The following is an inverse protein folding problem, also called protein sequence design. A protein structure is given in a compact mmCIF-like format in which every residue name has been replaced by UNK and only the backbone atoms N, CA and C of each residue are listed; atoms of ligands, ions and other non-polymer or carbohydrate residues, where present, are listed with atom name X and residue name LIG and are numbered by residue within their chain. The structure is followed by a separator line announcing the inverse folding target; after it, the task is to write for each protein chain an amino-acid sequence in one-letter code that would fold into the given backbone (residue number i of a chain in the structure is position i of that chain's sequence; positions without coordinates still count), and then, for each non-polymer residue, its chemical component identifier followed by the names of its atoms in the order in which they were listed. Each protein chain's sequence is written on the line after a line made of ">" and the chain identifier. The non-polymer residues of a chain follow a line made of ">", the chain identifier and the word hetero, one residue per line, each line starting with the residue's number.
data_IF_037757618353
#
_entry.id   IF_037757618353
#
_cell.length_a   1.000
_cell.length_b   1.000
_cell.length_c   1.000
_cell.angle_alpha   90.00
_cell.angle_beta   90.00
_cell.angle_gamma   90.00
#
_symmetry.space_group_name_H-M   'P 1'
#
loop_
_entity.id
_entity.type
_entity.pdbx_description
1 polymer ?
#
# COMPACT_ATOMS: atom_id res chain seq x y z
N UNK A 1 34.61 17.14 11.78
CA UNK A 1 33.41 16.54 12.48
C UNK A 1 32.63 17.77 13.53
N UNK A 2 31.36 17.65 12.68
CA UNK A 2 30.26 18.84 13.03
C UNK A 2 28.76 18.18 13.04
N UNK A 3 28.36 17.80 14.24
CA UNK A 3 27.11 17.36 14.79
C UNK A 3 26.29 18.11 14.60
N UNK A 4 25.08 18.25 13.83
CA UNK A 4 23.83 18.94 14.40
C UNK A 4 22.51 18.41 15.24
N UNK A 5 22.78 18.59 16.20
CA UNK A 5 21.45 18.54 17.10
C UNK A 5 20.30 18.97 16.70
N UNK A 6 18.84 18.19 16.30
CA UNK A 6 17.68 18.57 16.43
C UNK A 6 17.10 18.37 17.54
N UNK A 7 16.57 19.34 17.99
CA UNK A 7 15.80 19.57 19.34
C UNK A 7 14.10 19.56 18.76
N UNK A 8 13.39 18.50 19.50
CA UNK A 8 12.43 18.59 19.44
C UNK A 8 11.20 18.89 20.23
N UNK A 9 10.36 19.79 20.05
CA UNK A 9 9.44 20.84 21.30
C UNK A 9 8.17 20.14 20.81
N UNK A 10 7.70 19.18 21.17
CA UNK A 10 6.34 18.79 20.95
C UNK A 10 5.47 19.43 22.13
N UNK A 11 5.11 21.00 21.57
CA UNK A 11 3.83 21.40 22.70
C UNK A 11 2.42 20.81 21.01
N UNK A 12 1.98 19.73 21.79
CA UNK A 12 0.49 19.18 21.34
C UNK A 12 -0.42 20.42 20.75
N UNK A 13 0.05 20.30 19.31
CA UNK A 13 -0.96 21.64 18.58
C UNK A 13 -1.92 20.10 18.50
N UNK A 14 -3.44 19.87 18.90
CA UNK A 14 -4.09 18.75 18.09
C UNK A 14 -4.00 19.32 16.64
N UNK A 15 -3.14 18.61 15.35
CA UNK A 15 -3.95 18.93 14.14
C UNK A 15 -4.87 17.69 14.01
N UNK A 16 -6.14 19.16 13.93
CA UNK A 16 -6.86 18.70 12.66
C UNK A 16 -6.06 18.98 11.40
N UNK A 17 -5.06 18.09 11.37
CA UNK A 17 -4.24 18.01 10.11
C UNK A 17 -5.00 16.78 9.35
N UNK A 18 -4.86 17.55 8.15
CA UNK A 18 -5.52 16.35 7.39
C UNK A 18 -4.23 15.09 6.83
N UNK A 19 -4.36 13.97 7.56
CA UNK A 19 -3.92 12.58 7.49
C UNK A 19 -2.98 12.36 6.11
N UNK A 20 -2.18 13.17 5.72
CA UNK A 20 -1.53 13.01 4.29
C UNK A 20 -0.86 11.77 5.24
N UNK A 21 -0.98 10.62 4.62
CA UNK A 21 0.08 9.33 4.65
C UNK A 21 0.74 9.81 4.37
N UNK A 22 2.49 9.73 4.58
CA UNK A 22 3.66 9.85 3.60
C UNK A 22 4.02 8.58 3.82
N UNK A 23 4.83 8.16 2.39
CA UNK A 23 5.31 6.84 2.60
C UNK A 23 6.06 6.57 3.85
N UNK A 24 5.67 5.08 4.26
CA UNK A 24 6.29 4.64 5.61
C UNK A 24 7.86 4.01 5.40
N UNK A 25 8.33 4.73 4.56
CA UNK A 25 9.85 4.30 4.70
C UNK A 25 10.81 4.67 3.23
N UNK A 26 11.90 4.89 2.86
CA UNK A 26 11.92 5.50 1.70
C UNK A 26 12.55 4.01 0.45
N UNK A 27 11.81 4.54 -0.44
CA UNK A 27 11.51 3.98 -1.85
C UNK A 27 12.25 4.59 -2.86
N UNK A 28 12.14 3.82 -3.89
CA UNK A 28 13.78 4.94 -5.22
C UNK A 28 13.06 4.39 -6.45
N UNK A 29 11.43 3.80 -6.13
CA UNK A 29 10.66 3.92 -6.94
C UNK A 29 9.39 4.50 -6.73
N UNK A 30 9.02 5.06 -7.33
CA UNK A 30 7.09 5.55 -7.00
C UNK A 30 6.46 5.87 -8.27
N UNK A 31 5.08 5.57 -8.57
CA UNK A 31 4.40 5.85 -9.80
C UNK A 31 2.76 6.26 -9.32
N UNK A 32 2.20 7.49 -9.99
CA UNK A 32 0.52 7.86 -9.90
C UNK A 32 0.13 7.10 -10.60
N UNK A 33 -0.64 6.06 -10.23
CA UNK A 33 -1.78 4.85 -11.13
C UNK A 33 -3.12 5.72 -11.64
N UNK A 34 -3.28 6.64 -11.20
CA UNK A 34 -4.47 7.71 -11.64
C UNK A 34 -4.13 9.16 -11.59
N UNK A 35 -4.99 10.02 -13.02
CA UNK A 35 -4.56 11.66 -13.10
C UNK A 35 -4.98 11.84 -12.06
N UNK A 36 -5.66 12.03 -11.36
CA UNK A 36 -6.60 12.98 -9.94
C UNK A 36 -4.81 12.87 -8.81
N UNK A 37 -4.29 11.74 -9.05
CA UNK A 37 -3.20 11.41 -7.53
C UNK A 37 -4.06 10.56 -6.51
N UNK A 38 -5.43 10.16 -6.84
CA UNK A 38 -5.65 9.07 -5.66
C UNK A 38 -5.39 7.85 -5.16
N UNK A 39 -4.33 7.28 -6.46
CA UNK A 39 -4.08 6.42 -6.14
C UNK A 39 -2.11 6.00 -6.79
N UNK A 40 -1.50 6.02 -5.26
CA UNK A 40 -0.18 6.13 -5.70
C UNK A 40 0.70 4.65 -5.19
N UNK A 41 1.64 4.74 -6.09
CA UNK A 41 2.32 3.13 -5.91
C UNK A 41 3.51 3.40 -5.78
N UNK A 42 4.40 3.01 -4.61
CA UNK A 42 5.83 3.11 -4.11
C UNK A 42 6.44 1.43 -4.28
N UNK A 43 7.42 1.25 -4.71
CA UNK A 43 8.20 0.01 -4.38
C UNK A 43 9.94 0.44 -4.52
N UNK A 44 10.43 -0.88 -3.75
CA UNK A 44 11.42 -1.02 -3.88
C UNK A 44 11.74 -2.72 -3.93
N UNK A 45 13.01 -3.28 -4.43
CA UNK A 45 13.13 -4.20 -4.53
C UNK A 45 14.70 -4.80 -4.18
N UNK A 46 14.81 -5.84 -3.48
CA UNK A 46 16.42 -6.31 -3.39
C UNK A 46 16.65 -8.06 -3.88
N UNK A 47 17.69 -8.44 -4.04
CA UNK A 47 17.32 -10.30 -4.67
C UNK A 47 16.75 -11.14 -4.08
N UNK A 48 15.98 -11.47 -3.27
CA UNK A 48 14.97 -11.86 -2.57
C UNK A 48 13.62 -11.49 -3.03
N UNK A 49 13.18 -10.19 -2.79
CA UNK A 49 12.06 -10.09 -2.81
C UNK A 49 11.67 -8.04 -3.11
N UNK A 50 10.41 -8.09 -3.66
CA UNK A 50 9.97 -6.52 -3.90
C UNK A 50 9.35 -6.61 -2.39
N UNK A 51 9.54 -4.87 -2.24
CA UNK A 51 8.66 -4.29 -1.38
C UNK A 51 7.64 -3.36 -1.88
N UNK A 52 6.13 -3.11 -1.55
CA UNK A 52 5.54 -2.67 -2.15
C UNK A 52 4.30 -1.99 -1.05
N UNK A 53 4.22 -0.80 -1.74
CA UNK A 53 3.44 0.17 -1.04
C UNK A 53 2.41 1.17 -1.49
N UNK A 54 0.91 0.60 -1.12
CA UNK A 54 0.00 1.43 -1.87
C UNK A 54 -0.99 2.34 -1.27
N UNK A 55 -1.36 3.24 -1.81
CA UNK A 55 -2.18 4.36 -1.07
C UNK A 55 -3.39 4.69 -1.87
N UNK A 56 -4.60 3.97 -1.71
CA UNK A 56 -5.17 4.70 -2.12
C UNK A 56 -6.37 5.49 -1.37
N UNK A 57 -6.98 6.82 -2.38
CA UNK A 57 -7.87 7.51 -1.42
C UNK A 57 -9.05 7.22 -1.58
N UNK A 58 -9.68 5.63 -0.59
CA UNK A 58 -10.49 4.79 0.04
C UNK A 58 -10.57 4.76 1.75
N UNK A 59 -11.71 4.73 1.70
CA UNK A 59 -11.92 3.89 3.17
C UNK A 59 -12.49 2.91 3.43
N UNK A 60 -12.09 2.02 1.86
CA UNK A 60 -12.58 0.64 1.94
C UNK A 60 -11.14 -0.52 1.78
N UNK A 61 -11.18 -0.94 0.33
CA UNK A 61 -10.87 -2.14 0.08
C UNK A 61 -9.78 -1.64 -1.13
N UNK A 62 -8.26 -1.96 -1.07
CA UNK A 62 -7.23 -1.10 -1.65
C UNK A 62 -6.75 -2.68 -2.67
N UNK A 63 -6.94 -2.70 -4.01
CA UNK A 63 -5.83 -3.75 -4.99
C UNK A 63 -4.96 -3.75 -5.82
N UNK A 64 -4.28 -4.50 -6.33
CA UNK A 64 -3.15 -4.38 -7.27
C UNK A 64 -3.49 -5.58 -7.86
N UNK A 65 -3.20 -5.66 -9.44
CA UNK A 65 -3.14 -6.80 -10.05
C UNK A 65 -2.23 -6.38 -11.00
N UNK A 66 -0.90 -8.14 -11.05
CA UNK A 66 0.32 -7.95 -11.49
C UNK A 66 -0.10 -8.76 -13.02
N UNK A 67 -0.29 -8.10 -14.22
CA UNK A 67 -0.85 -9.47 -15.22
C UNK A 67 0.08 -8.67 -16.31
N UNK A 68 0.58 -9.86 -17.67
CA UNK A 68 0.90 -9.78 -18.32
C UNK A 68 0.93 -9.23 -19.76
N UNK A 69 -0.51 -9.11 -19.63
CA UNK A 69 -1.31 -8.10 -20.71
C UNK A 69 -1.73 -6.85 -20.07
N UNK A 70 -2.11 -6.44 -19.31
CA UNK A 70 -3.06 -5.40 -18.28
C UNK A 70 -4.27 -5.71 -17.85
N UNK A 71 -4.68 -7.01 -18.36
CA UNK A 71 -6.21 -7.54 -17.80
C UNK A 71 -6.21 -8.14 -17.03
N UNK A 72 -7.41 -8.42 -16.32
CA UNK A 72 -7.42 -9.62 -15.02
C UNK A 72 -7.43 -11.01 -15.57
N UNK A 73 -7.26 -11.69 -16.48
CA UNK A 73 -6.93 -12.92 -16.72
C UNK A 73 -5.86 -13.03 -16.64
N UNK A 74 -4.94 -14.41 -15.64
CA UNK A 74 -3.46 -14.53 -14.98
C UNK A 74 -2.93 -13.73 -14.69
N UNK A 75 -3.95 -12.62 -14.00
CA UNK A 75 -3.35 -11.79 -13.11
C UNK A 75 -3.45 -11.95 -11.37
N UNK A 76 -2.28 -11.74 -10.89
CA UNK A 76 -1.97 -11.68 -9.93
C UNK A 76 -2.21 -10.84 -8.78
N UNK A 77 -3.66 -11.05 -8.18
CA UNK A 77 -4.30 -9.83 -7.32
C UNK A 77 -4.30 -9.68 -6.37
N UNK A 78 -3.53 -9.02 -5.37
CA UNK A 78 -3.23 -8.48 -3.61
C UNK A 78 -4.36 -7.49 -3.40
N UNK A 79 -5.47 -7.66 -2.49
CA UNK A 79 -6.10 -7.37 -2.03
C UNK A 79 -6.24 -7.16 -0.66
N UNK A 80 -6.02 -6.09 -0.15
CA UNK A 80 -6.11 -5.35 1.20
C UNK A 80 -6.95 -4.27 1.60
N UNK A 81 -7.79 -4.44 3.21
CA UNK A 81 -8.23 -3.32 3.48
C UNK A 81 -7.48 -3.27 4.99
N UNK A 82 -8.26 -2.05 5.49
CA UNK A 82 -7.96 -1.91 6.94
C UNK A 82 -9.04 -1.35 7.65
N UNK A 83 -9.56 -2.52 8.66
CA UNK A 83 -11.04 -2.50 9.65
C UNK A 83 -10.75 -2.41 10.88
N UNK A 84 -11.31 -1.56 12.08
CA UNK A 84 -10.92 -1.08 12.72
C UNK A 84 -8.98 -0.78 13.23
N UNK A 85 -8.47 -0.13 12.25
CA UNK A 85 -7.08 -0.44 12.78
C UNK A 85 -6.62 -1.57 12.54
N UNK A 86 -7.10 -2.75 11.88
CA UNK A 86 -6.05 -3.80 11.67
C UNK A 86 -6.32 -4.07 10.41
N UNK A 87 -5.43 -4.06 9.49
CA UNK A 87 -4.77 -3.62 8.17
C UNK A 87 -4.89 -5.63 8.01
N UNK A 88 -5.55 -6.13 6.92
CA UNK A 88 -5.78 -7.29 6.10
C UNK A 88 -5.32 -7.35 5.27
N UNK A 89 -4.72 -8.52 3.89
CA UNK A 89 -4.35 -8.94 3.10
C UNK A 89 -5.22 -10.05 2.54
N UNK A 90 -5.09 -10.34 1.61
CA UNK A 90 -5.21 -11.63 0.61
C UNK A 90 -4.55 -11.65 -0.92
N UNK A 91 -4.41 -12.89 -0.88
CA UNK A 91 -3.56 -13.04 -2.90
C UNK A 91 -4.70 -13.65 -3.21
N UNK A 92 -4.96 -13.29 -4.39
CA UNK A 92 -5.58 -14.14 -5.06
C UNK A 92 -5.34 -14.15 -6.77
N UNK A 93 -5.65 -15.41 -7.57
CA UNK A 93 -5.15 -15.72 -8.53
C UNK A 93 -5.94 -15.36 -9.69
N UNK A 94 -6.23 -14.15 -10.70
CA UNK A 94 -7.45 -14.19 -11.84
C UNK A 94 -7.50 -15.04 -12.78
N UNK A 95 -8.91 -15.83 -12.56
CA UNK A 95 -9.08 -16.89 -13.32
C UNK A 95 -9.89 -16.32 -14.39
N UNK A 96 -10.63 -15.26 -14.43
CA UNK A 96 -11.46 -14.30 -15.21
C UNK A 96 -12.44 -13.00 -14.64
N UNK A 97 -13.23 -12.71 -15.20
CA UNK A 97 -13.75 -11.46 -14.84
C UNK A 97 -14.64 -11.58 -13.34
N UNK A 98 -14.25 -12.65 -12.59
CA UNK A 98 -15.01 -13.03 -11.23
C UNK A 98 -14.17 -13.08 -10.16
N UNK A 99 -14.72 -12.65 -9.09
CA UNK A 99 -13.92 -12.92 -7.72
C UNK A 99 -13.08 -13.79 -7.95
N UNK A 100 -11.55 -13.74 -7.74
CA UNK A 100 -10.47 -14.94 -7.87
C UNK A 100 -11.04 -15.50 -6.65
N UNK A 101 -10.84 -16.94 -6.64
CA UNK A 101 -10.91 -17.77 -5.42
C UNK A 101 -9.66 -17.30 -4.68
N UNK A 102 -9.24 -17.62 -3.38
CA UNK A 102 -8.17 -17.60 -2.89
C UNK A 102 -7.42 -18.40 -3.27
N UNK A 103 -6.02 -17.90 -3.25
CA UNK A 103 -5.11 -18.96 -3.70
C UNK A 103 -4.45 -19.84 -2.89
N UNK A 104 -4.54 -20.78 -2.53
CA UNK A 104 -4.02 -21.89 -1.99
C UNK A 104 -2.66 -22.02 -1.54
N UNK A 105 -1.35 -20.94 -1.95
CA UNK A 105 -0.43 -20.30 -1.45
C UNK A 105 -0.25 -18.81 -1.46
N UNK A 106 -0.11 -18.18 -0.35
CA UNK A 106 -0.24 -16.77 0.33
C UNK A 106 1.22 -16.60 0.08
N UNK A 107 1.73 -16.05 -0.59
CA UNK A 107 3.20 -15.69 -1.31
C UNK A 107 3.19 -14.24 -0.93
N UNK A 108 2.21 -13.54 -0.29
CA UNK A 108 2.24 -11.85 0.32
C UNK A 108 2.54 -12.24 1.77
N UNK A 109 2.85 -11.10 2.32
CA UNK A 109 3.28 -10.79 3.39
C UNK A 109 3.07 -9.41 3.92
N UNK A 110 1.73 -9.42 4.71
CA UNK A 110 1.37 -7.88 5.00
C UNK A 110 2.60 -7.04 6.17
N UNK A 111 3.23 -6.44 5.72
CA UNK A 111 3.89 -5.36 6.72
C UNK A 111 3.01 -4.49 7.55
N UNK A 112 2.50 -3.49 6.82
CA UNK A 112 1.84 -2.57 7.44
C UNK A 112 0.77 -2.04 6.95
N UNK A 113 -0.33 -1.73 7.93
CA UNK A 113 -2.02 -0.87 6.97
C UNK A 113 -2.44 0.35 7.94
N UNK A 114 -2.80 1.33 7.14
CA UNK A 114 -3.35 2.12 8.00
C UNK A 114 -4.31 2.77 7.11
N UNK A 115 -5.55 3.44 8.08
CA UNK A 115 -6.70 3.94 7.15
C UNK A 115 -6.89 5.40 8.26
N UNK A 116 -7.09 6.35 7.18
CA UNK A 116 -6.50 8.12 7.38
C UNK A 116 -7.43 8.91 7.12
N UNK A 117 -7.96 9.78 7.24
CA UNK A 117 -8.77 10.69 6.39
C UNK A 117 -9.58 10.33 5.22
N UNK A 118 -9.82 9.32 4.81
CA UNK A 118 -10.27 8.21 3.18
C UNK A 118 -9.23 8.12 2.59
N UNK A 119 -7.77 7.62 3.02
CA UNK A 119 -6.60 7.35 2.29
C UNK A 119 -6.60 5.85 3.23
N UNK A 120 -6.28 4.75 2.60
CA UNK A 120 -5.93 3.75 3.26
C UNK A 120 -4.40 3.50 2.70
N UNK A 121 -3.22 3.39 3.48
CA UNK A 121 -2.12 2.76 3.21
C UNK A 121 -2.33 1.46 3.53
N UNK A 122 -1.26 0.38 2.33
CA UNK A 122 -1.33 -1.01 2.65
C UNK A 122 -0.18 -1.17 2.18
N UNK A 123 0.83 -1.93 2.94
CA UNK A 123 2.56 -2.21 2.17
C UNK A 123 2.54 -3.91 2.56
N UNK A 124 3.30 -4.15 2.18
CA UNK A 124 3.49 -6.03 1.87
C UNK A 124 4.89 -6.25 0.98
N UNK A 125 5.32 -7.49 1.14
CA UNK A 125 6.27 -8.47 0.08
C UNK A 125 5.68 -9.44 -0.19
#
# INVERSE_FOLDING_TARGET
>A
HLSVTLLLSATALWCVGRCDIPPTEEYYKFTTLDIAGNVKLYWKYNDTHITLEVHGRTSGWVGIGFSPNGGMRDADIIFGWVRNGVAHISDRHGIGRTIPPADNQQDVNLLAGSECDGWTMLKFT
#
